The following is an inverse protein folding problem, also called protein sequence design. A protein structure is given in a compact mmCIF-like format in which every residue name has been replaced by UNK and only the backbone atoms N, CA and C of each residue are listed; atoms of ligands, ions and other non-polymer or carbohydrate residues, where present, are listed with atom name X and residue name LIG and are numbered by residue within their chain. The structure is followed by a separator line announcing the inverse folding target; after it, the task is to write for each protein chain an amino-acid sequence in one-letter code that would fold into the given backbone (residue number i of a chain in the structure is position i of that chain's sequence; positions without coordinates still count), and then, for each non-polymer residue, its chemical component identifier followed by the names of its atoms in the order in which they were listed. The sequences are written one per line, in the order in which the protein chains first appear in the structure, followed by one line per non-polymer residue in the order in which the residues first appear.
data_IF_919462718133
#
_entry.id   IF_919462718133
#
_cell.length_a   1.000
_cell.length_b   1.000
_cell.length_c   1.000
_cell.angle_alpha   90.00
_cell.angle_beta   90.00
_cell.angle_gamma   90.00
#
_symmetry.space_group_name_H-M   'P 1'
#
loop_
_entity.id
_entity.type
_entity.pdbx_description
1 polymer ?
#
# COMPACT_ATOMS: atom_id res chain seq x y z
N UNK A 1 8.32 -14.93 -67.58
CA UNK A 1 7.07 -15.33 -66.94
C UNK A 1 7.05 -16.57 -65.84
N UNK A 2 8.22 -17.62 -65.67
CA UNK A 2 8.45 -18.28 -64.47
C UNK A 2 8.79 -17.15 -63.63
N UNK A 3 9.29 -16.25 -63.15
CA UNK A 3 9.02 -14.88 -62.10
C UNK A 3 8.05 -14.74 -61.46
N UNK A 4 6.77 -14.53 -62.27
CA UNK A 4 5.63 -13.68 -61.62
C UNK A 4 4.81 -15.45 -61.62
N UNK A 5 4.93 -16.47 -61.84
CA UNK A 5 4.43 -17.50 -61.47
C UNK A 5 4.53 -17.62 -59.85
N UNK A 6 5.63 -17.57 -59.70
CA UNK A 6 6.44 -17.85 -58.42
C UNK A 6 5.60 -16.72 -57.45
N UNK A 7 5.94 -15.77 -58.20
CA UNK A 7 5.21 -14.62 -57.06
C UNK A 7 3.70 -14.52 -56.37
N UNK A 8 2.78 -14.90 -57.78
CA UNK A 8 1.47 -15.31 -57.80
C UNK A 8 1.04 -16.44 -56.77
N UNK A 9 1.95 -17.67 -56.95
CA UNK A 9 2.23 -18.80 -56.04
C UNK A 9 2.34 -18.58 -54.51
N UNK A 10 3.38 -17.26 -54.65
CA UNK A 10 3.63 -17.14 -53.00
C UNK A 10 2.66 -16.10 -52.60
N UNK A 11 2.20 -15.44 -53.22
CA UNK A 11 0.79 -14.06 -52.27
C UNK A 11 -0.57 -15.22 -52.71
N UNK A 12 -0.71 -16.14 -53.44
CA UNK A 12 -1.83 -17.31 -53.42
C UNK A 12 -1.65 -18.35 -52.15
N UNK A 13 -0.72 -18.54 -51.76
CA UNK A 13 -0.40 -19.21 -50.47
C UNK A 13 -0.34 -18.34 -48.95
N UNK A 14 -0.02 -17.40 -49.72
CA UNK A 14 0.13 -16.27 -48.06
C UNK A 14 -1.63 -16.03 -48.12
N UNK A 15 -2.43 -15.67 -48.83
CA UNK A 15 -3.72 -15.60 -49.04
C UNK A 15 -4.48 -16.71 -48.26
N UNK A 16 -4.07 -18.15 -48.85
CA UNK A 16 -4.73 -18.58 -48.40
C UNK A 16 -4.33 -19.26 -46.98
N UNK A 17 -2.99 -19.46 -46.31
CA UNK A 17 -2.71 -19.21 -44.96
C UNK A 17 -3.81 -18.47 -44.05
N UNK A 18 -3.60 -17.01 -44.19
CA UNK A 18 -4.60 -16.15 -43.11
C UNK A 18 -6.09 -16.16 -43.72
N UNK A 19 -6.45 -17.02 -44.32
CA UNK A 19 -8.08 -16.93 -44.19
C UNK A 19 -8.44 -18.29 -43.58
N UNK A 20 -7.36 -19.31 -44.01
CA UNK A 20 -7.49 -20.95 -43.00
C UNK A 20 -7.54 -20.63 -41.81
N UNK A 21 -6.81 -19.53 -41.21
CA UNK A 21 -6.66 -19.62 -40.13
C UNK A 21 -7.43 -19.03 -39.22
N UNK A 22 -8.09 -17.70 -39.90
CA UNK A 22 -9.19 -16.80 -39.61
C UNK A 22 -10.69 -17.95 -39.28
N UNK A 23 -10.27 -18.71 -40.20
CA UNK A 23 -11.87 -19.88 -39.81
C UNK A 23 -11.09 -20.64 -39.35
N UNK A 24 -10.21 -21.23 -38.69
CA UNK A 24 -10.24 -22.18 -37.55
C UNK A 24 -10.16 -21.25 -36.04
N UNK A 25 -10.28 -20.16 -36.24
CA UNK A 25 -10.25 -19.84 -34.64
C UNK A 25 -12.15 -18.80 -34.70
N UNK A 26 -12.25 -19.00 -35.91
CA UNK A 26 -14.01 -18.85 -35.62
C UNK A 26 -14.39 -19.95 -35.47
N UNK A 27 -14.38 -21.44 -36.08
CA UNK A 27 -14.66 -22.58 -35.43
C UNK A 27 -14.27 -23.07 -34.09
N UNK A 28 -13.30 -22.65 -33.59
CA UNK A 28 -13.05 -22.84 -32.26
C UNK A 28 -13.90 -21.60 -31.34
N UNK A 29 -14.23 -20.27 -31.61
CA UNK A 29 -14.91 -19.73 -31.29
C UNK A 29 -16.62 -20.18 -30.79
N UNK A 30 -16.98 -20.66 -32.16
CA UNK A 30 -18.22 -21.13 -32.40
C UNK A 30 -18.46 -22.37 -31.22
N UNK A 31 -17.89 -23.46 -31.06
CA UNK A 31 -17.88 -24.38 -30.72
C UNK A 31 -17.75 -24.53 -29.15
N UNK A 32 -17.26 -23.74 -29.04
CA UNK A 32 -17.29 -23.28 -27.11
C UNK A 32 -18.53 -22.12 -27.14
N UNK A 33 -19.16 -21.42 -28.00
CA UNK A 33 -20.63 -20.62 -27.88
C UNK A 33 -21.10 -22.05 -27.74
N UNK A 34 -21.62 -22.84 -28.36
CA UNK A 34 -22.48 -24.45 -28.60
C UNK A 34 -22.10 -24.80 -27.06
N UNK A 35 -21.01 -24.68 -26.61
CA UNK A 35 -20.95 -25.94 -25.63
C UNK A 35 -21.70 -24.94 -24.21
N UNK A 36 -21.49 -23.77 -24.31
CA UNK A 36 -22.05 -22.93 -23.46
C UNK A 36 -23.30 -22.79 -23.87
N UNK A 37 -24.16 -23.02 -24.53
CA UNK A 37 -25.30 -22.64 -25.21
C UNK A 37 -26.14 -21.39 -25.32
N UNK A 38 -24.64 -20.76 -25.93
CA UNK A 38 -24.75 -19.59 -26.59
C UNK A 38 -24.56 -19.88 -27.91
N UNK A 39 -25.37 -18.41 -28.83
CA UNK A 39 -25.97 -18.28 -29.94
C UNK A 39 -24.81 -17.00 -30.75
N UNK A 40 -24.43 -16.80 -31.08
CA UNK A 40 -23.31 -15.47 -31.86
C UNK A 40 -24.64 -14.43 -32.39
N UNK A 41 -24.29 -13.29 -31.83
CA UNK A 41 -24.74 -12.31 -32.28
C UNK A 41 -25.27 -11.92 -34.00
N UNK A 42 -23.89 -11.86 -34.32
CA UNK A 42 -23.81 -12.59 -35.95
C UNK A 42 -22.79 -13.17 -36.49
N UNK A 43 -23.11 -14.95 -37.08
CA UNK A 43 -22.30 -15.61 -37.54
C UNK A 43 -20.93 -15.29 -38.19
N UNK A 44 -21.60 -13.99 -38.62
CA UNK A 44 -20.36 -13.60 -39.80
C UNK A 44 -19.12 -12.81 -39.09
N UNK A 45 -19.60 -12.04 -37.98
CA UNK A 45 -18.79 -11.48 -37.31
C UNK A 45 -17.34 -11.81 -36.08
N UNK A 46 -16.26 -11.83 -37.24
CA UNK A 46 -15.06 -11.77 -36.31
C UNK A 46 -14.11 -11.05 -35.90
N UNK A 47 -14.19 -10.22 -35.26
CA UNK A 47 -13.40 -9.15 -34.55
C UNK A 47 -12.22 -9.36 -34.03
N UNK A 48 -11.37 -8.38 -34.08
CA UNK A 48 -10.02 -8.08 -33.21
C UNK A 48 -9.80 -7.04 -32.77
N UNK A 49 -8.87 -7.39 -31.51
CA UNK A 49 -8.27 -6.40 -30.51
C UNK A 49 -6.59 -6.56 -30.76
N UNK A 50 -6.34 -5.35 -31.06
CA UNK A 50 -4.94 -5.26 -30.98
C UNK A 50 -4.14 -4.42 -29.59
N UNK A 51 -3.33 -5.74 -28.75
CA UNK A 51 -2.75 -4.86 -27.77
C UNK A 51 -1.27 -4.40 -27.50
N UNK A 52 -0.82 -4.62 -28.48
CA UNK A 52 0.37 -4.11 -28.89
C UNK A 52 1.34 -4.24 -30.21
N UNK A 53 0.76 -4.17 -31.34
CA UNK A 53 1.48 -4.77 -32.65
C UNK A 53 1.20 -6.25 -32.90
N UNK A 54 2.17 -6.53 -32.15
CA UNK A 54 2.66 -8.37 -31.98
C UNK A 54 1.61 -9.14 -31.43
N UNK A 55 0.42 -8.71 -30.10
CA UNK A 55 -0.41 -9.57 -29.73
C UNK A 55 -1.79 -8.94 -30.02
N UNK A 56 -2.78 -10.03 -30.54
CA UNK A 56 -3.80 -9.45 -31.06
C UNK A 56 -4.53 -10.77 -30.26
N UNK A 57 -6.06 -10.46 -29.92
CA UNK A 57 -7.27 -11.22 -30.02
C UNK A 57 -7.74 -11.24 -30.57
N UNK A 58 -8.66 -12.34 -30.96
CA UNK A 58 -9.84 -12.43 -32.14
C UNK A 58 -11.46 -12.59 -31.01
N UNK A 59 -12.09 -12.05 -31.30
CA UNK A 59 -13.46 -12.35 -30.73
C UNK A 59 -14.80 -12.60 -31.63
N UNK A 60 -16.04 -13.02 -30.99
CA UNK A 60 -17.20 -13.03 -31.91
C UNK A 60 -17.81 -12.59 -30.16
N UNK A 61 -19.16 -12.05 -30.35
CA UNK A 61 -19.99 -11.66 -29.48
C UNK A 61 -21.77 -12.56 -29.59
N UNK A 62 -21.79 -12.69 -28.19
CA UNK A 62 -22.94 -13.74 -28.24
C UNK A 62 -24.36 -13.36 -27.57
N UNK A 63 -25.55 -13.77 -28.08
CA UNK A 63 -26.50 -13.63 -27.47
C UNK A 63 -26.58 -14.57 -25.47
N UNK A 64 -27.53 -14.06 -24.49
CA UNK A 64 -27.35 -14.42 -23.52
C UNK A 64 -26.12 -13.86 -22.38
N UNK A 65 -26.80 -12.79 -21.31
CA UNK A 65 -26.12 -12.41 -20.38
C UNK A 65 -24.90 -11.82 -21.11
N UNK A 66 -24.42 -10.91 -22.21
CA UNK A 66 -23.48 -10.21 -22.54
C UNK A 66 -22.03 -10.90 -22.42
N UNK A 67 -22.01 -11.65 -23.30
CA UNK A 67 -21.25 -12.67 -23.32
C UNK A 67 -19.84 -12.23 -25.26
N UNK A 68 -18.61 -12.10 -24.92
CA UNK A 68 -17.71 -12.03 -25.73
C UNK A 68 -16.62 -13.61 -25.64
N UNK A 69 -16.65 -14.49 -26.71
CA UNK A 69 -15.41 -15.41 -26.02
C UNK A 69 -14.23 -15.58 -27.13
N UNK A 70 -13.38 -15.07 -26.66
CA UNK A 70 -11.77 -14.73 -27.26
C UNK A 70 -10.98 -15.36 -27.56
N UNK A 71 -10.09 -15.50 -28.68
CA UNK A 71 -9.09 -16.59 -28.85
C UNK A 71 -7.64 -15.91 -29.13
N UNK A 72 -6.59 -16.11 -28.62
CA UNK A 72 -5.17 -15.89 -28.59
C UNK A 72 -4.50 -16.54 -29.62
N UNK A 73 -4.01 -16.24 -30.23
CA UNK A 73 -2.15 -16.39 -31.33
C UNK A 73 -2.49 -17.86 -32.32
N UNK A 74 -3.85 -17.32 -32.85
CA UNK A 74 -4.04 -18.26 -33.77
C UNK A 74 -4.49 -19.58 -33.39
N UNK A 75 -4.34 -20.02 -31.89
CA UNK A 75 -4.44 -21.27 -31.36
C UNK A 75 -5.49 -21.93 -30.27
N UNK A 76 -6.20 -22.83 -30.84
CA UNK A 76 -6.71 -23.66 -29.82
C UNK A 76 -7.96 -23.28 -29.01
N UNK A 77 -7.78 -22.59 -28.07
CA UNK A 77 -8.04 -22.01 -26.62
C UNK A 77 -9.12 -21.10 -26.37
N UNK A 78 -10.40 -21.05 -26.16
CA UNK A 78 -11.69 -19.81 -26.45
C UNK A 78 -12.07 -19.75 -25.10
N UNK A 79 -11.78 -18.40 -24.60
CA UNK A 79 -12.21 -18.03 -23.03
C UNK A 79 -13.73 -16.88 -22.91
N UNK A 80 -14.19 -17.59 -22.48
CA UNK A 80 -15.66 -16.69 -22.87
C UNK A 80 -15.41 -15.66 -21.33
N UNK A 81 -15.95 -14.51 -21.78
CA UNK A 81 -16.28 -13.49 -20.59
C UNK A 81 -17.40 -12.72 -20.74
N UNK A 82 -18.24 -12.79 -19.53
CA UNK A 82 -19.28 -12.34 -19.56
C UNK A 82 -19.97 -11.30 -18.68
N UNK A 83 -20.96 -10.68 -18.43
CA UNK A 83 -21.80 -9.72 -17.67
C UNK A 83 -21.07 -8.62 -17.76
N UNK A 84 -20.41 -8.58 -15.82
CA UNK A 84 -20.10 -7.34 -15.45
C UNK A 84 -18.54 -7.39 -15.89
N UNK A 85 -17.88 -8.53 -15.15
CA UNK A 85 -16.61 -8.81 -16.08
C UNK A 85 -16.04 -8.38 -17.16
N UNK A 86 -17.10 -8.87 -18.28
CA UNK A 86 -17.27 -8.22 -19.62
C UNK A 86 -16.95 -6.71 -19.81
N UNK A 87 -17.93 -6.29 -19.22
CA UNK A 87 -18.27 -4.48 -18.88
C UNK A 87 -17.21 -3.67 -18.58
N UNK A 88 -16.20 -4.32 -17.89
CA UNK A 88 -15.44 -3.96 -16.60
C UNK A 88 -14.03 -4.14 -17.97
N UNK A 89 -13.99 -5.00 -18.52
CA UNK A 89 -13.14 -5.26 -19.43
C UNK A 89 -12.92 -4.51 -20.96
N UNK A 90 -14.23 -4.62 -21.45
CA UNK A 90 -14.59 -3.33 -22.41
C UNK A 90 -13.90 -1.79 -22.09
N UNK A 91 -14.68 -1.17 -20.45
CA UNK A 91 -14.11 -0.19 -20.10
C UNK A 91 -12.67 -0.03 -20.30
N UNK A 92 -11.98 -0.35 -20.06
CA UNK A 92 -10.63 -0.71 -19.90
C UNK A 92 -10.09 -0.71 -21.09
N UNK A 93 -10.38 -1.03 -22.14
CA UNK A 93 -9.82 -1.67 -23.40
C UNK A 93 -10.13 0.01 -24.04
N UNK A 94 -11.18 0.29 -23.75
CA UNK A 94 -11.72 1.67 -24.40
C UNK A 94 -10.49 2.85 -23.88
N UNK A 95 -9.96 3.04 -22.76
CA UNK A 95 -9.13 4.06 -22.67
C UNK A 95 -9.51 5.14 -21.89
N UNK A 96 -10.28 5.09 -20.79
CA UNK A 96 -11.08 6.15 -20.10
C UNK A 96 -9.47 6.86 -19.86
N UNK A 97 -9.39 7.81 -20.09
CA UNK A 97 -8.44 8.98 -19.26
C UNK A 97 -9.29 9.42 -18.14
N UNK A 98 -8.14 8.94 -16.82
CA UNK A 98 -8.29 9.14 -15.32
C UNK A 98 -7.67 10.57 -15.46
N UNK A 99 -8.41 11.49 -14.78
CA UNK A 99 -8.12 12.85 -14.53
C UNK A 99 -7.78 13.28 -13.63
N UNK A 100 -6.20 13.29 -12.79
CA UNK A 100 -5.88 13.72 -12.10
C UNK A 100 -6.77 14.79 -11.07
N UNK A 101 -7.01 14.99 -9.50
CA UNK A 101 -7.43 16.18 -8.86
C UNK A 101 -7.35 17.30 -9.74
N UNK A 102 -5.68 17.36 -10.28
CA UNK A 102 -5.28 18.44 -11.12
C UNK A 102 -5.58 18.90 -12.42
N UNK A 103 -6.82 18.33 -12.46
CA UNK A 103 -6.95 18.36 -13.88
C UNK A 103 -6.17 17.63 -15.13
N UNK A 104 -4.79 17.41 -14.74
CA UNK A 104 -4.07 16.48 -15.35
C UNK A 104 -3.99 14.73 -15.83
N UNK A 105 -4.49 14.90 -17.38
CA UNK A 105 -4.49 13.18 -17.85
C UNK A 105 -2.81 12.47 -17.47
N UNK A 106 -3.66 11.24 -16.57
CA UNK A 106 -2.16 10.78 -16.71
C UNK A 106 -1.57 9.88 -17.74
N UNK A 107 -0.41 9.76 -17.67
CA UNK A 107 0.53 9.75 -18.94
C UNK A 107 0.72 8.60 -19.51
N UNK A 108 -0.23 7.51 -18.53
CA UNK A 108 -0.28 5.93 -18.74
C UNK A 108 -1.25 5.78 -19.68
N UNK A 109 -0.98 5.20 -21.18
CA UNK A 109 -1.83 4.87 -22.27
C UNK A 109 -2.53 3.65 -21.62
N UNK A 110 -3.19 3.94 -20.48
CA UNK A 110 -3.86 2.39 -20.24
C UNK A 110 -4.83 1.34 -20.96
N UNK A 111 -4.94 1.52 -22.36
CA UNK A 111 -5.59 0.80 -23.22
C UNK A 111 -4.40 -0.50 -23.21
N UNK A 112 -5.42 -1.37 -23.10
CA UNK A 112 -5.15 -2.96 -23.17
C UNK A 112 -4.04 -3.16 -22.08
N UNK A 113 -3.64 -2.58 -20.78
CA UNK A 113 -2.73 -3.32 -20.00
C UNK A 113 -3.09 -4.94 -19.57
N UNK A 114 -4.56 -5.12 -19.40
CA UNK A 114 -4.49 -6.37 -19.16
C UNK A 114 -4.68 -7.42 -20.24
N UNK A 115 -4.18 -7.28 -21.53
CA UNK A 115 -4.25 -8.50 -22.58
C UNK A 115 -5.46 -9.35 -22.69
N UNK A 116 -5.30 -10.53 -23.62
CA UNK A 116 -6.20 -11.10 -23.50
C UNK A 116 -6.76 -12.03 -22.09
N UNK A 117 -7.72 -12.49 -21.91
CA UNK A 117 -8.63 -13.41 -20.76
C UNK A 117 -7.45 -14.40 -21.30
N UNK A 118 -7.41 -15.82 -20.12
CA UNK A 118 -6.34 -16.17 -20.10
C UNK A 118 -7.43 -17.59 -19.54
N UNK A 119 -8.39 -17.42 -18.54
CA UNK A 119 -8.87 -18.14 -18.06
C UNK A 119 -10.24 -17.79 -18.34
N UNK A 120 -11.05 -18.76 -18.42
CA UNK A 120 -12.89 -18.83 -18.52
C UNK A 120 -12.84 -18.06 -16.87
N UNK A 121 -14.06 -17.47 -16.63
CA UNK A 121 -14.55 -16.88 -15.42
C UNK A 121 -15.29 -17.97 -14.65
N UNK A 122 -14.52 -17.76 -13.56
CA UNK A 122 -14.70 -19.64 -12.20
C UNK A 122 -15.61 -18.24 -11.37
N UNK A 123 -16.10 -19.52 -10.46
CA UNK A 123 -16.48 -19.23 -9.03
C UNK A 123 -15.45 -18.65 -8.00
N UNK A 124 -15.84 -17.73 -7.08
CA UNK A 124 -14.73 -17.63 -5.99
C UNK A 124 -14.99 -19.24 -5.21
N UNK A 125 -14.15 -19.97 -4.39
CA UNK A 125 -14.16 -21.03 -3.78
C UNK A 125 -15.21 -20.57 -2.40
N UNK A 126 -14.95 -19.94 -1.67
CA UNK A 126 -15.97 -20.02 -0.48
C UNK A 126 -16.70 -18.55 -0.45
N UNK A 127 -16.28 -17.51 -1.18
CA UNK A 127 -17.43 -16.39 -0.98
C UNK A 127 -18.76 -16.14 -2.28
N UNK A 128 -19.61 -15.45 -2.17
CA UNK A 128 -20.12 -15.26 -3.64
C UNK A 128 -19.97 -14.43 -4.35
N UNK A 129 -19.26 -15.01 -5.56
CA UNK A 129 -18.28 -13.94 -6.83
C UNK A 129 -17.79 -14.57 -7.29
N UNK A 130 -17.11 -14.15 -8.34
CA UNK A 130 -16.67 -14.44 -9.82
C UNK A 130 -15.06 -14.00 -10.01
N UNK A 131 -14.11 -14.57 -10.82
CA UNK A 131 -12.93 -14.23 -11.19
C UNK A 131 -12.83 -14.72 -12.66
N UNK A 132 -11.99 -13.64 -13.48
CA UNK A 132 -11.86 -14.14 -14.76
C UNK A 132 -9.50 -13.31 -14.55
N UNK A 133 -8.65 -14.53 -14.95
CA UNK A 133 -7.41 -14.26 -15.66
C UNK A 133 -7.42 -13.70 -16.67
N UNK A 134 -6.54 -12.68 -16.93
CA UNK A 134 -6.04 -11.89 -18.18
C UNK A 134 -4.36 -11.81 -18.15
N UNK A 135 -3.94 -11.58 -18.97
CA UNK A 135 -2.36 -11.73 -19.15
C UNK A 135 -1.73 -10.72 -18.19
N UNK A 136 -2.18 -9.59 -18.08
CA UNK A 136 -1.48 -8.74 -17.47
C UNK A 136 -2.56 -8.53 -15.63
N UNK A 137 -3.35 -8.84 -15.23
CA UNK A 137 -3.73 -8.89 -14.96
C UNK A 137 -5.39 -9.86 -14.24
N UNK A 138 -6.19 -9.36 -13.20
CA UNK A 138 -7.22 -10.42 -13.34
C UNK A 138 -8.84 -8.92 -12.67
N UNK A 139 -10.01 -9.75 -13.24
CA UNK A 139 -11.08 -8.85 -12.85
C UNK A 139 -11.86 -9.83 -11.75
N UNK A 140 -12.48 -9.03 -10.63
CA UNK A 140 -13.28 -9.86 -9.90
C UNK A 140 -14.47 -9.60 -9.23
N UNK A 141 -15.49 -10.11 -9.58
CA UNK A 141 -16.86 -9.72 -9.30
C UNK A 141 -17.52 -10.62 -8.11
N UNK A 142 -18.11 -9.67 -7.07
CA UNK A 142 -19.27 -9.63 -6.30
C UNK A 142 -20.11 -9.03 -6.41
N UNK A 143 -21.42 -9.36 -6.08
CA UNK A 143 -22.22 -8.51 -5.74
C UNK A 143 -22.55 -7.56 -4.64
N UNK A 144 -21.78 -7.11 -3.77
CA UNK A 144 -21.54 -6.07 -2.68
C UNK A 144 -19.91 -5.14 -3.55
N UNK A 145 -19.35 -5.24 -4.46
CA UNK A 145 -18.52 -4.51 -4.95
C UNK A 145 -18.33 -3.87 -6.09
N UNK A 146 -18.98 -4.82 -7.27
CA UNK A 146 -19.21 -4.93 -8.75
C UNK A 146 -17.99 -5.79 -9.31
N UNK A 147 -17.70 -5.50 -10.46
CA UNK A 147 -16.36 -5.37 -10.80
C UNK A 147 -15.21 -4.77 -10.63
N UNK A 148 -14.09 -5.16 -10.40
CA UNK A 148 -12.66 -4.59 -10.64
C UNK A 148 -11.59 -5.42 -10.91
N UNK A 149 -10.74 -4.52 -11.62
CA UNK A 149 -9.49 -5.67 -11.56
C UNK A 149 -8.26 -4.89 -10.93
N UNK A 150 -7.33 -6.01 -10.63
CA UNK A 150 -6.17 -6.11 -9.88
C UNK A 150 -4.86 -6.12 -11.00
N UNK A 151 -4.10 -5.71 -11.21
CA UNK A 151 -3.05 -6.35 -11.99
C UNK A 151 -1.58 -5.73 -11.33
N UNK A 152 -0.64 -6.18 -11.84
CA UNK A 152 1.32 -6.22 -11.69
C UNK A 152 1.39 -6.37 -10.12
N UNK A 153 2.31 -5.59 -9.46
CA UNK A 153 2.58 -6.03 -8.32
C UNK A 153 1.76 -5.93 -6.96
N UNK A 154 0.40 -5.19 -6.77
CA UNK A 154 -0.91 -4.88 -6.24
C UNK A 154 -1.61 -6.59 -6.49
N UNK A 155 -1.59 -7.38 -7.34
CA UNK A 155 -2.22 -8.32 -7.38
C UNK A 155 -1.63 -9.49 -7.31
N UNK A 156 -0.08 -9.37 -7.20
CA UNK A 156 0.96 -10.99 -6.80
C UNK A 156 0.84 -10.74 -5.46
N UNK A 157 0.90 -9.30 -4.84
CA UNK A 157 0.75 -9.10 -3.20
C UNK A 157 -0.79 -10.18 -2.89
N UNK A 158 -1.90 -9.48 -3.47
CA UNK A 158 -3.11 -9.99 -3.22
C UNK A 158 -3.17 -11.66 -3.20
N UNK A 159 -2.60 -11.97 -4.03
CA UNK A 159 -2.60 -13.41 -4.30
C UNK A 159 -1.80 -14.33 -3.58
N UNK A 160 -0.46 -13.78 -3.18
CA UNK A 160 0.04 -14.07 -2.04
C UNK A 160 -0.40 -14.51 -1.12
N UNK A 161 -1.47 -13.78 -0.26
CA UNK A 161 -2.32 -13.70 0.78
C UNK A 161 -3.68 -14.35 0.54
N UNK A 162 -3.95 -14.97 -0.26
CA UNK A 162 -4.97 -16.11 -0.52
C UNK A 162 -6.17 -15.22 -1.56
N UNK A 163 -6.25 -14.21 -2.20
CA UNK A 163 -7.11 -13.58 -2.69
C UNK A 163 -8.31 -13.47 -1.97
N UNK A 164 -9.42 -12.56 -2.54
CA UNK A 164 -10.85 -13.05 -1.85
C UNK A 164 -11.33 -13.49 -0.93
N UNK A 165 -10.31 -14.85 -0.46
CA UNK A 165 -10.25 -15.62 0.95
C UNK A 165 -9.45 -14.82 1.91
N UNK A 166 -8.64 -13.81 1.42
CA UNK A 166 -7.82 -13.16 2.96
C UNK A 166 -8.43 -12.19 3.58
N UNK A 167 -8.08 -11.83 4.31
CA UNK A 167 -8.93 -10.84 5.26
C UNK A 167 -9.11 -9.29 4.40
N UNK A 168 -8.67 -8.73 3.47
CA UNK A 168 -8.73 -8.54 2.45
C UNK A 168 -10.19 -8.21 1.92
N UNK A 169 -10.78 -9.71 1.41
CA UNK A 169 -11.51 -9.82 0.65
C UNK A 169 -11.56 -9.71 -0.56
N UNK A 170 -12.96 -9.09 -1.47
CA UNK A 170 -12.95 -8.73 -2.51
C UNK A 170 -12.32 -6.78 -3.07
N UNK A 171 -12.05 -6.46 -4.38
CA UNK A 171 -11.56 -5.29 -4.64
C UNK A 171 -12.46 -4.61 -4.63
N UNK A 172 -12.77 -3.70 -4.15
CA UNK A 172 -13.99 -2.51 -4.22
C UNK A 172 -13.51 -1.02 -5.01
N UNK A 173 -12.25 -0.78 -5.61
CA UNK A 173 -11.66 -0.16 -6.59
C UNK A 173 -10.78 -0.87 -7.47
N UNK A 174 -10.65 -0.30 -9.36
CA UNK A 174 -9.83 -0.69 -10.31
C UNK A 174 -8.22 0.14 -8.82
N UNK A 175 -7.00 -0.10 -10.18
CA UNK A 175 -5.83 -0.16 -9.26
C UNK A 175 -5.96 2.00 -10.11
N UNK A 176 -5.60 2.16 -9.10
CA UNK A 176 -5.55 3.87 -9.25
C UNK A 176 -4.23 4.46 -8.66
N UNK A 177 -4.25 5.63 -9.38
CA UNK A 177 -2.37 6.11 -9.41
C UNK A 177 -2.90 7.12 -7.76
N UNK A 178 -1.80 6.65 -6.96
CA UNK A 178 -1.78 7.78 -5.73
C UNK A 178 -2.02 9.03 -6.02
N UNK A 179 -2.53 10.39 -4.98
CA UNK A 179 -2.43 11.67 -5.67
C UNK A 179 -1.50 12.36 -5.60
N UNK A 180 -0.25 11.82 -5.40
CA UNK A 180 1.05 12.08 -5.27
C UNK A 180 1.93 11.48 -6.54
N UNK A 181 0.76 11.16 -6.98
CA UNK A 181 2.07 10.44 -8.45
C UNK A 181 2.57 9.30 -8.50
N UNK A 182 3.59 8.83 -6.84
CA UNK A 182 4.34 7.80 -7.54
C UNK A 182 4.28 6.60 -7.07
N UNK A 183 2.84 6.17 -6.13
CA UNK A 183 2.46 5.11 -5.82
C UNK A 183 1.23 4.67 -6.73
N UNK A 184 0.74 3.21 -6.44
CA UNK A 184 -0.66 2.54 -6.95
C UNK A 184 -1.47 2.03 -5.74
N UNK A 185 -2.74 1.94 -6.03
CA UNK A 185 -3.61 1.30 -4.83
C UNK A 185 -4.76 0.98 -5.57
N UNK A 186 -5.17 -0.45 -4.80
CA UNK A 186 -7.17 -0.35 -4.44
C UNK A 186 -7.60 -0.83 -3.55
N UNK A 187 -8.18 0.08 -3.52
CA UNK A 187 -9.05 -0.54 -2.13
C UNK A 187 -9.59 -2.22 -2.43
N UNK A 188 -10.02 -2.91 -1.24
CA UNK A 188 -10.41 -3.90 -1.04
C UNK A 188 -11.56 -3.52 0.15
N UNK A 189 -12.51 -4.78 0.31
CA UNK A 189 -13.50 -4.69 1.84
C UNK A 189 -12.99 -4.51 2.76
N UNK A 190 -11.39 -5.29 3.31
CA UNK A 190 -10.98 -5.46 4.10
C UNK A 190 -9.54 -4.77 4.68
N UNK A 191 -10.21 -3.48 3.51
CA UNK A 191 -8.65 -2.87 3.65
C UNK A 191 -7.73 -2.28 2.71
N UNK A 192 -6.64 -2.17 2.03
CA UNK A 192 -6.11 -1.66 0.86
C UNK A 192 -4.91 -2.74 0.48
N UNK A 193 -4.12 -2.62 -0.62
CA UNK A 193 -3.19 -2.47 -0.62
C UNK A 193 -2.47 -1.13 -2.11
N UNK A 194 -1.54 -0.96 -1.12
CA UNK A 194 -0.31 0.42 -1.92
C UNK A 194 1.11 -0.17 -1.84
N UNK A 195 1.41 0.13 -3.14
CA UNK A 195 2.65 0.06 -4.21
C UNK A 195 2.96 0.95 -4.34
N UNK A 196 4.46 0.72 -3.78
CA UNK A 196 5.31 2.10 -4.48
C UNK A 196 6.62 1.91 -4.62
N UNK A 197 7.28 2.48 -5.93
CA UNK A 197 8.49 2.02 -6.65
C UNK A 197 9.85 1.64 -5.97
N UNK A 198 9.92 2.56 -4.90
CA UNK A 198 11.17 2.20 -3.86
C UNK A 198 10.96 1.44 -2.65
N UNK A 199 9.85 1.41 -2.39
CA UNK A 199 9.24 0.94 -0.95
C UNK A 199 8.80 -0.45 -0.81
N UNK A 200 8.02 -0.68 -1.78
CA UNK A 200 7.77 -2.65 -2.21
C UNK A 200 5.68 -2.11 -1.91
N UNK A 201 5.32 -3.43 -1.78
CA UNK A 201 3.85 -3.32 -2.07
C UNK A 201 3.10 -4.26 -0.77
N UNK A 202 2.46 -3.25 0.15
CA UNK A 202 2.11 -3.80 1.28
C UNK A 202 0.48 -3.93 1.30
N UNK A 203 -0.24 -4.79 1.95
CA UNK A 203 -1.66 -4.76 2.48
C UNK A 203 -1.30 -3.97 3.48
N UNK A 204 -2.65 -2.84 3.85
CA UNK A 204 -3.17 -1.87 4.57
C UNK A 204 -4.20 -2.50 5.21
N UNK A 205 -4.55 -3.72 6.74
CA UNK A 205 -5.60 -4.06 6.91
C UNK A 205 -6.88 -2.56 7.22
N UNK A 206 -7.92 -2.70 7.07
CA UNK A 206 -9.26 -1.34 7.09
C UNK A 206 -8.67 -0.56 8.55
N UNK A 207 -9.07 -1.41 9.74
CA UNK A 207 -8.85 -0.71 10.92
C UNK A 207 -7.61 0.14 11.09
N UNK A 208 -6.02 0.08 10.29
CA UNK A 208 -5.10 0.56 10.67
C UNK A 208 -5.59 1.95 9.14
N UNK A 209 -6.11 1.25 7.80
CA UNK A 209 -6.29 2.04 6.98
C UNK A 209 -7.19 2.91 7.65
N UNK A 210 -8.17 3.01 8.27
CA UNK A 210 -9.70 4.49 9.19
C UNK A 210 -8.95 5.41 9.64
N UNK A 211 -7.23 4.58 10.47
CA UNK A 211 -6.24 5.34 11.36
C UNK A 211 -5.83 6.37 10.28
N UNK A 212 -4.95 5.73 9.16
CA UNK A 212 -4.11 6.39 8.34
C UNK A 212 -5.09 7.09 7.65
N UNK A 213 -6.27 6.96 7.02
CA UNK A 213 -6.76 8.09 6.50
C UNK A 213 -7.41 9.21 6.94
N UNK A 214 -7.62 9.52 8.75
CA UNK A 214 -7.69 10.44 9.57
C UNK A 214 -6.09 10.84 9.82
N UNK A 215 -4.76 10.31 9.46
CA UNK A 215 -3.87 11.42 9.54
C UNK A 215 -3.72 11.62 7.72
N UNK A 216 -4.05 11.67 7.07
CA UNK A 216 -3.98 12.07 5.70
C UNK A 216 -3.58 10.96 4.88
N UNK A 217 -3.69 9.60 4.78
CA UNK A 217 -3.20 8.26 3.99
C UNK A 217 -1.60 9.22 3.45
N UNK A 218 -1.18 8.93 2.45
CA UNK A 218 0.11 8.88 2.09
C UNK A 218 0.93 10.16 1.70
N UNK A 219 -0.22 11.12 1.54
CA UNK A 219 0.20 12.56 1.90
C UNK A 219 0.38 13.47 3.63
N UNK A 220 -0.04 12.34 4.33
CA UNK A 220 -0.25 12.74 5.50
C UNK A 220 0.71 12.53 6.58
N UNK A 221 0.83 12.16 8.04
CA UNK A 221 1.71 12.24 8.50
C UNK A 221 2.63 11.02 8.70
N UNK A 222 2.30 9.77 8.06
CA UNK A 222 2.61 8.89 8.55
C UNK A 222 3.48 8.63 6.75
N UNK A 223 3.09 8.93 5.67
CA UNK A 223 3.56 8.45 4.50
C UNK A 223 2.61 7.19 3.76
N UNK A 224 3.96 6.58 2.93
CA UNK A 224 3.29 5.06 2.39
C UNK A 224 3.66 3.70 3.69
N UNK A 225 3.14 2.81 3.54
CA UNK A 225 3.67 1.83 4.33
C UNK A 225 4.43 1.27 3.66
N UNK A 226 5.85 0.81 4.48
CA UNK A 226 6.86 -0.04 4.21
C UNK A 226 7.02 -1.57 4.85
N UNK A 227 5.73 -1.88 5.75
CA UNK A 227 5.62 -3.22 5.62
C UNK A 227 4.15 -3.83 6.19
N UNK A 228 4.19 -4.85 5.73
CA UNK A 228 2.38 -5.49 6.05
C UNK A 228 2.31 -5.01 7.96
N UNK A 229 1.12 -5.25 8.18
CA UNK A 229 0.89 -6.01 9.44
C UNK A 229 1.57 -6.52 10.81
N UNK A 230 2.30 -6.62 11.23
CA UNK A 230 2.49 -7.43 12.20
C UNK A 230 1.85 -7.74 13.45
N UNK A 231 1.66 -8.82 13.70
CA UNK A 231 0.64 -9.00 15.21
C UNK A 231 1.81 -10.18 16.27
N UNK A 232 2.07 -9.13 17.14
CA UNK A 232 2.34 -9.86 18.57
C UNK A 232 2.56 -9.63 20.01
N UNK A 233 1.63 -11.10 20.60
CA UNK A 233 2.09 -10.80 22.22
C UNK A 233 0.53 -9.96 22.61
N UNK A 234 -0.54 -10.24 21.13
CA UNK A 234 -1.69 -8.98 21.27
C UNK A 234 -1.73 -8.01 21.25
N UNK A 235 -0.60 -7.26 20.30
CA UNK A 235 -0.23 -5.77 19.71
C UNK A 235 0.00 -6.24 18.64
N UNK A 236 -0.32 -5.20 18.16
CA UNK A 236 -0.43 -5.07 16.56
C UNK A 236 0.47 -3.84 16.01
N UNK A 237 1.10 -4.26 15.06
CA UNK A 237 2.24 -2.55 14.31
C UNK A 237 2.03 -2.85 12.83
N UNK A 238 1.74 -1.59 12.49
CA UNK A 238 2.10 -1.15 10.74
C UNK A 238 2.90 -0.42 10.62
N UNK A 239 4.54 -0.57 9.95
CA UNK A 239 5.15 0.84 9.58
C UNK A 239 5.02 1.42 8.27
N UNK A 240 5.32 2.25 8.36
CA UNK A 240 4.79 3.40 7.39
C UNK A 240 6.58 4.81 7.78
N UNK A 241 6.75 5.05 6.20
CA UNK A 241 7.85 6.03 6.20
C UNK A 241 7.90 6.56 7.32
N UNK A 242 7.43 7.74 8.01
CA UNK A 242 7.32 8.48 8.84
C UNK A 242 6.65 8.65 10.29
N UNK A 243 5.95 6.49 10.69
CA UNK A 243 5.44 6.70 11.76
C UNK A 243 5.14 5.19 11.63
N UNK A 244 4.16 4.93 12.70
CA UNK A 244 3.43 3.96 12.57
C UNK A 244 1.80 3.94 12.90
N UNK A 245 1.29 2.58 12.75
CA UNK A 245 -0.16 2.77 13.43
C UNK A 245 -0.12 1.47 14.26
N UNK A 246 0.10 1.21 15.58
CA UNK A 246 -0.19 0.67 16.41
C UNK A 246 -1.69 0.31 17.65
N UNK A 247 -1.67 -1.50 17.97
CA UNK A 247 -2.43 -1.58 18.81
C UNK A 247 -1.89 -1.96 19.88
N UNK A 248 -2.32 -1.85 21.32
CA UNK A 248 -1.37 -2.40 22.45
C UNK A 248 -2.61 -3.58 23.08
N UNK A 249 -2.57 -4.69 23.38
CA UNK A 249 -3.45 -5.39 24.35
C UNK A 249 -5.03 -5.01 23.58
N UNK A 250 -5.27 -5.31 22.10
CA UNK A 250 -6.79 -4.94 21.79
C UNK A 250 -7.53 -3.64 21.83
N UNK A 251 -6.41 -2.56 22.38
CA UNK A 251 -6.77 -0.97 22.52
C UNK A 251 -7.40 -0.64 20.86
N UNK A 252 -7.87 0.60 20.89
CA UNK A 252 -8.15 1.16 19.86
C UNK A 252 -6.92 1.70 18.63
N UNK A 253 -6.73 1.21 17.16
CA UNK A 253 -5.23 1.59 16.69
C UNK A 253 -5.38 3.06 17.07
N UNK A 254 -3.73 3.08 16.62
CA UNK A 254 -3.47 5.13 17.25
C UNK A 254 -1.84 5.34 16.52
N UNK A 255 -2.04 6.14 15.76
CA UNK A 255 -0.91 6.71 14.92
C UNK A 255 0.26 7.27 16.24
N UNK A 256 1.49 6.55 15.71
CA UNK A 256 2.72 7.35 16.10
C UNK A 256 3.44 8.01 14.92
N UNK A 257 4.16 9.23 15.12
CA UNK A 257 4.66 9.57 13.97
C UNK A 257 6.10 10.97 14.68
N UNK A 258 6.72 11.06 13.51
CA UNK A 258 7.77 12.31 14.21
C UNK A 258 6.90 13.32 13.41
N UNK A 259 6.63 14.51 14.00
CA UNK A 259 5.75 15.68 14.22
C UNK A 259 6.42 16.30 12.49
N UNK A 260 7.46 16.23 12.08
CA UNK A 260 8.24 16.65 10.51
C UNK A 260 7.90 15.14 10.01
N UNK A 261 8.15 15.30 8.56
CA UNK A 261 8.00 13.95 8.04
C UNK A 261 9.60 13.87 7.42
N UNK A 262 10.67 13.43 8.72
CA UNK A 262 11.71 13.46 8.92
C UNK A 262 12.58 12.46 9.46
N UNK A 263 14.15 12.00 9.24
CA UNK A 263 14.43 10.76 9.68
C UNK A 263 15.03 10.53 10.89
N UNK A 264 14.16 11.59 11.81
CA UNK A 264 14.77 11.88 13.41
C UNK A 264 13.39 12.42 14.15
N UNK A 265 13.24 12.02 15.04
CA UNK A 265 11.90 12.74 15.87
C UNK A 265 11.68 11.49 16.56
N UNK A 266 10.06 11.81 16.96
CA UNK A 266 9.31 10.38 18.14
C UNK A 266 9.15 9.13 17.98
N UNK A 267 8.62 8.92 16.49
CA UNK A 267 8.30 7.56 16.12
C UNK A 267 9.80 7.21 15.71
N UNK A 268 10.58 7.95 15.46
CA UNK A 268 11.65 7.17 15.13
C UNK A 268 12.58 6.99 15.97
N UNK A 269 12.80 7.86 17.43
CA UNK A 269 13.11 6.84 18.45
C UNK A 269 12.39 5.99 18.79
N UNK A 270 11.21 5.93 19.38
CA UNK A 270 10.38 4.72 19.40
C UNK A 270 11.13 3.33 18.78
N UNK A 271 11.27 3.86 17.28
CA UNK A 271 11.88 2.52 17.09
C UNK A 271 13.23 2.10 17.32
N UNK A 272 14.17 3.01 17.73
CA UNK A 272 15.51 2.57 18.33
C UNK A 272 15.33 1.95 19.80
N UNK A 273 14.45 2.59 20.67
CA UNK A 273 13.99 1.40 21.67
C UNK A 273 13.09 -0.05 21.47
N UNK A 274 13.34 -0.70 20.66
CA UNK A 274 12.48 -1.80 20.67
C UNK A 274 11.15 -1.57 19.22
N UNK A 275 10.63 -0.75 19.21
CA UNK A 275 9.11 -0.25 18.53
C UNK A 275 7.95 -1.06 18.76
N UNK A 276 7.87 -2.12 18.65
CA UNK A 276 6.74 -2.30 19.54
C UNK A 276 6.71 -3.09 20.47
N UNK A 277 8.31 -3.50 20.89
CA UNK A 277 8.77 -4.94 21.46
C UNK A 277 9.50 -3.48 22.55
N UNK A 278 9.17 -2.30 22.38
CA UNK A 278 10.35 -1.40 23.17
C UNK A 278 9.90 -1.40 25.08
N UNK A 279 11.45 -1.10 25.57
CA UNK A 279 11.64 -1.46 27.21
C UNK A 279 10.79 -0.27 27.39
N UNK A 280 10.11 0.52 27.19
CA UNK A 280 9.09 1.75 27.24
C UNK A 280 7.71 1.08 27.56
N UNK A 281 7.35 -0.17 27.29
CA UNK A 281 5.86 -0.84 27.31
C UNK A 281 5.12 0.00 26.31
N UNK A 282 3.78 -0.12 26.63
CA UNK A 282 2.75 0.15 25.92
C UNK A 282 2.71 1.86 25.92
N UNK A 283 1.76 2.01 24.50
CA UNK A 283 2.27 3.14 23.89
C UNK A 283 0.51 3.97 25.39
N UNK A 284 0.57 4.95 25.48
CA UNK A 284 -0.54 5.20 26.34
C UNK A 284 -1.28 6.61 25.78
N UNK A 285 -0.72 7.69 25.40
CA UNK A 285 -0.76 8.57 24.90
C UNK A 285 -0.17 9.04 23.47
N UNK A 286 -0.48 9.44 22.04
CA UNK A 286 0.28 9.22 21.51
C UNK A 286 0.63 11.00 20.85
N UNK A 287 1.27 11.89 20.56
CA UNK A 287 1.98 12.92 19.64
C UNK A 287 1.15 13.86 19.83
N UNK A 288 0.73 14.22 21.54
CA UNK A 288 0.61 15.14 22.35
C UNK A 288 1.45 16.50 21.74
N UNK A 289 1.04 18.09 21.80
CA UNK A 289 1.25 19.16 21.08
C UNK A 289 1.88 19.59 22.66
N UNK A 290 2.72 20.49 22.68
CA UNK A 290 3.15 21.09 23.65
C UNK A 290 2.29 22.66 23.95
N UNK A 291 2.21 22.88 24.81
CA UNK A 291 1.12 24.05 25.17
C UNK A 291 1.77 25.38 24.66
N UNK A 292 2.97 25.62 24.68
CA UNK A 292 4.24 26.70 24.49
C UNK A 292 4.87 26.78 23.16
N UNK A 293 5.20 25.47 22.64
CA UNK A 293 5.47 25.24 21.36
C UNK A 293 4.98 24.53 20.85
N UNK A 294 4.70 25.19 19.45
CA UNK A 294 3.40 25.00 18.01
C UNK A 294 4.05 23.86 17.30
N UNK A 295 4.99 22.85 17.26
CA UNK A 295 6.09 22.23 16.85
C UNK A 295 6.32 21.15 17.18
N UNK A 296 6.74 20.84 18.52
CA UNK A 296 7.07 20.00 19.03
C UNK A 296 5.66 18.93 19.89
N UNK A 297 6.17 17.31 19.69
CA UNK A 297 5.51 16.54 20.10
C UNK A 297 5.77 15.62 21.25
N UNK A 298 5.43 15.15 22.23
CA UNK A 298 5.43 14.15 23.12
C UNK A 298 4.38 12.66 22.82
N UNK A 299 5.08 11.79 23.47
CA UNK A 299 4.35 10.61 23.63
C UNK A 299 4.93 9.81 25.06
N UNK A 300 3.58 9.69 25.44
CA UNK A 300 3.62 8.71 26.77
C UNK A 300 3.41 7.32 26.69
N UNK A 301 4.07 6.41 27.34
CA UNK A 301 4.33 5.21 27.46
C UNK A 301 4.53 4.65 28.79
N UNK A 302 3.96 3.07 29.10
CA UNK A 302 4.03 2.44 30.26
C UNK A 302 4.82 2.80 31.49
N UNK A 303 6.15 2.68 30.90
CA UNK A 303 7.27 3.14 31.46
C UNK A 303 7.96 4.68 31.35
N UNK A 304 7.67 5.15 30.66
CA UNK A 304 8.64 6.39 30.38
C UNK A 304 7.64 7.26 29.34
N UNK A 305 8.39 8.57 28.85
CA UNK A 305 7.82 9.59 27.77
C UNK A 305 9.28 9.48 26.34
N UNK A 306 8.58 9.85 25.48
CA UNK A 306 9.79 10.09 24.08
C UNK A 306 9.25 12.04 23.78
N UNK A 307 10.07 12.49 24.33
CA UNK A 307 10.03 14.13 24.22
C UNK A 307 11.01 14.41 22.68
N UNK A 308 10.21 14.89 21.93
CA UNK A 308 10.64 15.77 20.58
C UNK A 308 11.47 16.87 21.08
N UNK A 309 12.57 17.52 20.89
CA UNK A 309 13.80 18.50 21.27
C UNK A 309 14.20 19.19 19.78
N UNK A 310 14.54 20.73 19.96
CA UNK A 310 15.17 20.90 19.57
C UNK A 310 16.73 21.22 19.84
N UNK A 311 17.74 20.82 19.36
CA UNK A 311 19.32 21.24 20.01
C UNK A 311 20.30 21.98 18.57
N UNK A 312 20.28 23.01 19.49
CA UNK A 312 21.21 24.18 18.91
C UNK A 312 22.11 23.15 18.35
N UNK A 313 22.84 23.57 17.14
CA UNK A 313 24.28 23.11 17.00
C UNK A 313 25.35 24.12 16.92
N UNK A 314 26.60 24.30 17.05
CA UNK A 314 27.26 25.49 17.37
C UNK A 314 27.80 25.81 16.46
N UNK A 315 27.45 25.39 14.86
CA UNK A 315 28.15 25.69 13.72
C UNK A 315 26.71 25.37 12.72
N UNK A 316 25.65 25.60 12.64
CA UNK A 316 24.36 25.21 11.89
C UNK A 316 23.50 25.94 12.04
N UNK A 317 22.87 26.96 10.75
CA UNK A 317 21.89 27.86 11.33
C UNK A 317 20.19 27.02 11.41
N UNK A 318 20.34 25.67 11.58
CA UNK A 318 18.93 24.58 11.56
C UNK A 318 19.17 24.43 13.15
N UNK A 319 18.28 24.05 13.89
CA UNK A 319 18.22 23.59 15.26
C UNK A 319 17.95 22.20 14.42
N UNK A 320 18.68 21.19 15.33
CA UNK A 320 18.36 19.68 14.55
C UNK A 320 17.10 19.34 15.55
N UNK A 321 15.81 18.67 14.74
CA UNK A 321 15.13 18.03 15.63
C UNK A 321 15.75 16.55 15.76
N UNK A 322 15.68 16.38 17.04
CA UNK A 322 15.60 14.98 17.38
C UNK A 322 14.84 14.60 18.95
N UNK A 323 15.10 13.33 19.00
CA UNK A 323 14.13 13.18 20.24
C UNK A 323 14.44 12.21 21.30
N UNK A 324 14.27 12.62 22.58
CA UNK A 324 14.93 11.84 23.67
C UNK A 324 13.90 10.99 24.43
N UNK A 325 14.13 10.01 25.36
CA UNK A 325 13.85 9.53 26.27
C UNK A 325 13.50 9.55 27.67
N UNK A 326 12.69 10.16 28.48
CA UNK A 326 12.57 9.95 30.25
C UNK A 326 12.15 8.85 30.67
N UNK A 327 12.53 7.99 31.29
CA UNK A 327 12.41 7.22 32.19
C UNK A 327 11.59 7.53 33.18
N UNK A 328 10.67 7.15 33.50
CA UNK A 328 9.83 6.69 34.63
C UNK A 328 11.03 7.00 35.91
N UNK A 329 10.72 7.72 36.80
CA UNK A 329 12.15 7.06 37.92
C UNK A 329 12.79 8.53 38.86
N UNK A 330 13.82 8.77 39.35
CA UNK A 330 14.10 9.79 40.23
C UNK A 330 14.29 11.01 39.48
N UNK A 331 15.44 10.59 38.37
CA UNK A 331 15.19 12.19 37.46
C UNK A 331 13.74 12.43 37.07
N UNK A 332 13.09 11.82 36.61
CA UNK A 332 11.37 12.09 35.70
C UNK A 332 10.85 12.47 37.09
N UNK A 333 10.88 12.20 38.12
CA UNK A 333 9.99 12.75 39.63
C UNK A 333 10.64 14.43 39.94
N UNK A 334 12.27 14.50 39.95
CA UNK A 334 12.63 15.83 39.47
C UNK A 334 12.18 17.00 38.77
N UNK A 335 12.40 16.38 38.01
CA UNK A 335 12.15 16.87 36.63
C UNK A 335 10.37 17.49 36.37
N UNK A 336 9.42 16.55 37.29
CA UNK A 336 7.95 16.76 37.20
C UNK A 336 7.97 18.06 38.63
N UNK A 337 9.05 17.82 39.83
CA UNK A 337 8.67 18.89 40.46
C UNK A 337 9.55 19.67 40.26
N UNK A 338 10.18 19.97 38.82
CA UNK A 338 10.54 21.26 38.56
C UNK A 338 9.26 22.23 37.25
N UNK A 339 8.34 21.41 37.50
CA UNK A 339 6.97 21.76 36.30
C UNK A 339 7.87 20.86 34.74
N UNK A 340 8.50 19.95 34.85
CA UNK A 340 8.56 19.49 33.42
C UNK A 340 9.33 20.44 32.07
N UNK A 341 8.91 20.02 31.39
CA UNK A 341 9.20 21.31 29.88
C UNK A 341 8.61 22.62 29.76
N UNK A 342 7.86 22.91 31.12
CA UNK A 342 7.33 24.17 31.54
C UNK A 342 8.05 24.59 32.37
N UNK A 343 8.88 24.20 33.18
CA UNK A 343 10.06 24.32 33.68
C UNK A 343 11.30 25.33 33.13
N UNK A 344 11.88 25.69 34.23
CA UNK A 344 13.49 26.79 33.79
C UNK A 344 14.25 25.28 33.25
N UNK A 345 14.42 24.19 33.39
CA UNK A 345 15.03 22.94 32.97
C UNK A 345 14.93 23.10 31.32
N UNK A 346 13.64 23.18 30.66
CA UNK A 346 13.14 22.96 29.38
C UNK A 346 13.07 21.92 29.05
N UNK A 347 13.17 21.56 27.71
CA UNK A 347 13.28 20.01 27.17
C UNK A 347 14.57 19.09 27.20
N UNK A 348 14.27 17.83 27.41
CA UNK A 348 15.62 16.55 27.32
C UNK A 348 16.01 17.45 26.13
N UNK A 349 17.39 17.26 26.09
CA UNK A 349 18.75 17.17 24.98
C UNK A 349 19.90 15.95 24.88
N UNK A 350 19.19 14.79 25.65
CA UNK A 350 19.79 13.59 25.67
C UNK A 350 18.66 12.18 26.74
N UNK A 351 19.08 11.51 25.73
CA UNK A 351 18.72 9.90 26.59
C UNK A 351 19.67 9.79 28.25
N UNK A 352 19.05 9.21 29.23
CA UNK A 352 19.68 9.24 30.52
C UNK A 352 20.67 8.20 30.64
N UNK A 353 22.12 8.61 31.05
CA UNK A 353 23.47 8.41 30.74
C UNK A 353 23.73 7.41 31.78
N UNK A 354 24.52 6.94 31.62
CA UNK A 354 25.47 5.81 33.35
C UNK A 354 26.62 6.50 33.33
N UNK A 355 27.55 6.80 34.21
CA UNK A 355 29.14 6.90 34.34
C UNK A 355 29.38 6.58 35.92
N UNK A 356 30.56 5.89 36.28
CA UNK A 356 31.20 5.99 37.11
C UNK A 356 32.02 6.84 37.47
N UNK A 357 31.70 7.28 39.26
CA UNK A 357 32.66 8.12 39.27
C UNK A 357 32.91 7.57 40.95
N UNK A 358 34.31 7.55 41.62
CA UNK A 358 34.73 7.07 42.09
C UNK A 358 33.55 6.02 43.38
N UNK A 359 33.42 4.89 42.33
CA UNK A 359 32.66 4.03 42.96
C UNK A 359 31.22 3.77 43.42
N UNK A 360 30.77 4.85 42.33
CA UNK A 360 29.13 5.23 42.68
C UNK A 360 28.70 5.20 40.87
N UNK A 361 27.87 4.55 40.83
CA UNK A 361 27.07 4.69 39.65
C UNK A 361 26.21 5.71 39.37
N UNK A 362 26.49 6.83 38.92
CA UNK A 362 25.92 8.01 38.56
C UNK A 362 25.30 7.58 37.01
N UNK A 363 23.66 7.82 37.60
CA UNK A 363 22.84 7.68 36.19
C UNK A 363 22.75 10.02 35.94
N UNK A 364 22.48 10.36 35.00
CA UNK A 364 21.98 11.59 34.64
C UNK A 364 21.42 11.62 33.42
N UNK A 365 20.94 13.00 33.02
CA UNK A 365 20.44 13.53 31.65
C UNK A 365 20.41 15.21 31.56
N UNK A 366 20.77 15.03 30.53
CA UNK A 366 20.67 16.78 29.83
C UNK A 366 19.43 17.72 29.67
N UNK A 367 18.99 18.38 29.94
CA UNK A 367 18.28 19.60 29.42
C UNK A 367 18.57 20.49 28.71
N UNK A 368 17.60 21.41 28.57
CA UNK A 368 18.47 23.14 27.63
C UNK A 368 18.75 23.87 29.32
N UNK A 369 18.06 23.44 30.09
CA UNK A 369 18.55 24.73 31.47
C UNK A 369 19.41 24.24 32.46
N UNK A 370 20.11 22.76 31.84
CA UNK A 370 20.98 22.24 33.35
C UNK A 370 20.60 20.39 33.12
N UNK A 371 21.30 20.21 33.72
CA UNK A 371 21.45 18.24 34.26
C UNK A 371 21.38 17.74 35.25
N UNK A 372 19.83 17.01 35.43
CA UNK A 372 19.63 16.28 36.02
C UNK A 372 21.01 15.21 36.65
N UNK A 373 21.24 14.65 37.73
CA UNK A 373 21.98 13.48 38.08
C UNK A 373 20.97 12.66 39.09
N UNK A 374 21.33 11.25 39.49
CA UNK A 374 20.72 10.79 40.28
C UNK A 374 22.17 9.46 40.90
N UNK A 375 22.48 9.76 42.21
CA UNK A 375 23.50 8.94 42.69
C UNK A 375 22.83 8.03 43.70
N UNK A 376 23.28 6.85 44.59
CA UNK A 376 22.14 6.61 45.69
C UNK A 376 22.55 7.07 47.00
N UNK A 377 23.45 7.87 46.83
CA UNK A 377 23.35 8.44 48.42
C UNK A 377 22.79 9.42 48.49
N UNK A 378 22.61 10.18 47.33
CA UNK A 378 21.98 12.20 47.22
C UNK A 378 20.70 11.94 46.26
N UNK A 379 20.05 10.56 46.07
CA UNK A 379 18.95 10.63 45.25
C UNK A 379 19.13 11.64 44.02
N UNK A 380 17.88 12.37 43.25
CA UNK A 380 18.13 12.87 42.54
C UNK A 380 18.48 14.62 43.04
N UNK A 381 19.35 14.81 41.99
CA UNK A 381 19.62 16.20 42.05
C UNK A 381 20.35 16.92 40.48
N UNK A 382 19.99 18.67 40.87
CA UNK A 382 20.63 19.17 39.77
C UNK A 382 21.69 19.70 39.57
N UNK A 383 22.47 19.89 38.75
CA UNK A 383 23.97 20.51 38.21
C UNK A 383 23.24 21.39 37.33
N UNK A 384 23.51 22.82 37.55
CA UNK A 384 23.51 23.81 36.52
C UNK A 384 24.44 23.94 35.66
N UNK A 385 24.34 24.38 34.45
CA UNK A 385 25.04 24.52 33.38
C UNK A 385 25.88 25.92 33.64
#
# INVERSE_FOLDING_TARGET
MKTIYNAILFLGLIINVNALAQNGVKTTILEKGEKLGLRPVNQSDLNVVNFDGNNKAYYMSFDGNRCNIYVKDAGEKAYAVFGAILDEYLGLMQGESVKGKDGRLSSVNQKYFLGAPISDEFPTPQKNGRGQHFEGGSIYWSPSTGAHEVHGAIRDKWKSIGWENSFLGFPVTNEMTTPDGFGRYNFFEGGAIYFHPNLGTFAVPKMIADVWKKEGWEKGKLGYPVADEMTKNNNSVQYFEFGAVISTKASPYRAIYNSSRNIRGLYTKWRETGGIDSYLGDLVTPNRNYPKIKISQFAEFQKGFIYESYVKQSNSSYDKEDAFVILKGPIFDYYASKKWEQGYLGLPISDEFSSKKSNEDIRGQQFQGGTIYVTKSLGAFEKKN
#
